data_IF_638706109738
#
_entry.id   IF_638706109738
#
_cell.length_a   1.000
_cell.length_b   1.000
_cell.length_c   1.000
_cell.angle_alpha   90.00
_cell.angle_beta   90.00
_cell.angle_gamma   90.00
#
_symmetry.space_group_name_H-M   'P 1'
#
loop_
_entity.id
_entity.type
_entity.pdbx_description
1 polymer ?
#
# COMPACT_ATOMS: atom_id res chain seq x y z
N UNK A 1 -27.54 -28.31 31.94
CA UNK A 1 -26.54 -28.54 30.88
C UNK A 1 -26.12 -27.16 30.24
N UNK A 2 -24.98 -26.12 30.86
CA UNK A 2 -24.39 -24.91 30.21
C UNK A 2 -22.95 -25.07 29.58
N UNK A 3 -22.26 -26.28 30.54
CA UNK A 3 -20.80 -26.62 30.19
C UNK A 3 -20.59 -27.45 28.75
N UNK A 4 -21.66 -28.18 28.22
CA UNK A 4 -21.42 -28.61 27.19
C UNK A 4 -21.87 -28.03 25.75
N UNK A 5 -22.92 -27.35 26.09
CA UNK A 5 -22.80 -26.01 24.86
C UNK A 5 -21.13 -25.02 24.68
N UNK A 6 -20.65 -24.92 25.92
CA UNK A 6 -19.42 -24.11 26.26
C UNK A 6 -18.62 -25.04 25.45
N UNK A 7 -18.01 -26.13 25.60
CA UNK A 7 -17.18 -26.84 25.42
C UNK A 7 -17.33 -27.16 23.68
N UNK A 8 -18.51 -27.30 23.05
CA UNK A 8 -18.90 -27.33 21.79
C UNK A 8 -18.31 -25.65 20.72
N UNK A 9 -18.92 -24.91 21.72
CA UNK A 9 -18.58 -23.61 20.97
C UNK A 9 -17.07 -23.59 21.19
N UNK A 10 -16.82 -23.67 22.06
CA UNK A 10 -14.89 -23.84 22.49
C UNK A 10 -14.13 -24.39 21.48
N UNK A 11 -14.78 -26.04 20.64
CA UNK A 11 -14.41 -26.36 19.28
C UNK A 11 -14.53 -25.94 18.50
N UNK A 12 -15.59 -25.26 17.89
CA UNK A 12 -16.21 -24.47 16.81
C UNK A 12 -15.69 -23.40 16.48
N UNK A 13 -14.76 -22.54 17.77
CA UNK A 13 -14.05 -21.34 17.96
C UNK A 13 -12.89 -21.70 17.44
N UNK A 14 -12.36 -23.14 18.01
CA UNK A 14 -11.12 -23.21 17.52
C UNK A 14 -10.67 -24.14 16.12
N UNK A 15 -11.40 -24.13 15.58
CA UNK A 15 -11.25 -24.82 14.22
C UNK A 15 -11.65 -23.90 13.47
N UNK A 16 -12.43 -22.81 13.53
CA UNK A 16 -12.55 -21.32 12.79
C UNK A 16 -10.98 -20.39 12.97
N UNK A 17 -10.53 -20.79 14.37
CA UNK A 17 -8.71 -20.18 14.54
C UNK A 17 -7.67 -21.06 13.63
N UNK A 18 -7.71 -22.02 13.68
CA UNK A 18 -6.83 -22.72 13.01
C UNK A 18 -7.29 -22.71 11.29
N UNK A 19 -8.49 -22.98 11.11
CA UNK A 19 -8.54 -22.55 9.45
C UNK A 19 -8.17 -20.99 8.97
N UNK A 20 -8.36 -20.11 10.09
CA UNK A 20 -8.51 -18.77 9.55
C UNK A 20 -6.49 -18.37 9.44
N UNK A 21 -5.98 -18.78 10.99
CA UNK A 21 -4.49 -19.17 10.92
C UNK A 21 -3.75 -20.00 9.84
N UNK A 22 -4.34 -21.07 8.99
CA UNK A 22 -3.85 -21.98 8.08
C UNK A 22 -3.59 -20.88 6.78
N UNK A 23 -5.23 -20.33 6.34
CA UNK A 23 -5.22 -19.47 5.05
C UNK A 23 -4.41 -18.63 5.27
N UNK A 24 -4.21 -17.66 6.78
CA UNK A 24 -3.50 -16.19 6.36
C UNK A 24 -2.13 -16.79 6.76
N UNK A 25 -1.39 -17.70 7.49
CA UNK A 25 -0.08 -18.23 7.32
C UNK A 25 0.37 -18.91 6.28
N UNK A 26 0.19 -19.34 5.33
CA UNK A 26 -0.24 -19.96 3.85
C UNK A 26 0.15 -18.67 3.21
N UNK A 27 -0.63 -17.40 2.89
CA UNK A 27 -0.68 -16.14 2.15
C UNK A 27 0.43 -15.29 2.62
N UNK A 28 0.43 -15.61 4.01
CA UNK A 28 1.79 -14.58 4.34
C UNK A 28 3.06 -15.09 4.14
N UNK A 29 2.94 -16.38 3.84
CA UNK A 29 4.06 -17.03 3.62
C UNK A 29 4.53 -17.11 1.80
N UNK A 30 3.37 -16.67 0.69
CA UNK A 30 4.07 -17.11 -0.42
C UNK A 30 3.65 -15.71 -0.89
N UNK A 31 3.68 -14.82 -0.33
CA UNK A 31 3.79 -13.00 -0.39
C UNK A 31 5.38 -13.08 -0.77
N UNK A 32 5.26 -12.84 -1.82
CA UNK A 32 6.65 -12.13 -2.53
C UNK A 32 7.25 -10.90 -1.96
N UNK A 33 7.95 -10.97 -1.15
CA UNK A 33 9.07 -10.05 -0.58
C UNK A 33 9.72 -9.26 -1.62
N UNK A 34 9.32 -8.13 -1.88
CA UNK A 34 10.58 -7.42 -2.76
C UNK A 34 11.51 -6.38 -1.84
N UNK A 35 12.38 -6.01 -2.28
CA UNK A 35 12.92 -5.04 -1.73
C UNK A 35 12.45 -3.79 -2.47
N UNK A 36 11.83 -3.32 -1.74
CA UNK A 36 11.15 -1.98 -1.89
C UNK A 36 11.93 -0.79 -1.71
N UNK A 37 12.91 -1.45 -1.01
CA UNK A 37 13.99 0.18 -1.14
C UNK A 37 14.78 -0.13 -2.48
N UNK A 38 15.62 -1.04 -2.70
CA UNK A 38 15.98 -1.37 -3.91
C UNK A 38 15.11 -1.12 -5.40
N UNK A 39 14.23 -1.36 -5.19
CA UNK A 39 13.37 -1.31 -6.24
C UNK A 39 13.06 0.33 -6.41
N UNK A 40 12.76 1.20 -4.89
CA UNK A 40 12.80 2.67 -5.26
C UNK A 40 13.13 3.82 -6.07
N UNK A 41 14.83 2.87 -5.67
CA UNK A 41 16.03 3.66 -5.94
C UNK A 41 16.29 3.57 -7.37
N UNK A 42 15.91 2.07 -7.69
CA UNK A 42 16.29 2.00 -9.45
C UNK A 42 15.13 2.66 -10.17
N UNK A 43 13.70 3.21 -9.81
CA UNK A 43 12.76 3.64 -9.82
C UNK A 43 12.80 4.91 -10.32
N UNK A 44 13.56 5.57 -9.03
CA UNK A 44 13.24 7.11 -8.81
C UNK A 44 13.67 7.96 -9.76
N UNK A 45 15.35 7.51 -10.26
CA UNK A 45 16.30 8.22 -11.42
C UNK A 45 15.38 8.21 -12.64
N UNK A 46 15.04 6.82 -13.34
CA UNK A 46 14.58 7.39 -14.79
C UNK A 46 12.45 8.06 -14.55
N UNK A 47 11.89 7.88 -13.60
CA UNK A 47 11.03 8.21 -13.21
C UNK A 47 10.93 9.57 -13.19
N UNK A 48 11.94 10.32 -12.12
CA UNK A 48 12.52 12.04 -12.41
C UNK A 48 13.00 12.33 -13.60
N UNK A 49 14.36 11.85 -14.44
CA UNK A 49 14.34 12.34 -15.90
C UNK A 49 12.92 12.53 -16.80
N UNK A 50 11.71 10.79 -16.30
CA UNK A 50 10.45 11.59 -17.62
C UNK A 50 9.99 12.37 -17.38
N UNK A 51 9.56 12.74 -15.88
CA UNK A 51 8.55 13.99 -15.25
C UNK A 51 9.19 15.52 -15.85
N UNK A 52 10.98 15.75 -15.40
CA UNK A 52 11.26 16.61 -16.01
C UNK A 52 11.86 17.06 -17.34
N UNK A 53 11.85 15.74 -18.30
CA UNK A 53 11.46 15.53 -19.70
C UNK A 53 10.04 16.61 -20.30
N UNK A 54 8.86 15.89 -19.46
CA UNK A 54 7.60 16.50 -19.78
C UNK A 54 7.66 17.76 -19.60
N UNK A 55 7.88 17.98 -18.57
CA UNK A 55 7.70 19.78 -18.09
C UNK A 55 8.18 20.50 -19.29
N UNK A 56 9.88 20.45 -19.45
CA UNK A 56 10.40 20.77 -20.67
C UNK A 56 9.73 20.89 -22.09
N UNK A 57 8.98 20.06 -22.23
CA UNK A 57 8.25 19.75 -23.31
C UNK A 57 6.81 20.40 -23.08
N UNK A 58 6.54 20.08 -22.39
CA UNK A 58 5.36 21.30 -21.59
C UNK A 58 5.52 22.38 -21.86
N UNK A 59 6.72 22.86 -21.92
CA UNK A 59 7.12 24.69 -21.69
C UNK A 59 7.61 25.19 -22.85
N UNK A 60 8.30 23.53 -24.05
CA UNK A 60 8.90 24.24 -24.69
C UNK A 60 7.84 24.29 -26.74
N UNK A 61 7.04 23.15 -26.06
CA UNK A 61 6.12 22.67 -27.07
C UNK A 61 4.71 23.13 -26.58
N UNK A 62 4.01 24.19 -26.64
CA UNK A 62 2.66 24.79 -26.29
C UNK A 62 1.16 23.83 -26.87
N UNK A 63 1.53 22.58 -26.85
CA UNK A 63 0.99 21.71 -27.47
C UNK A 63 0.04 20.81 -25.97
N UNK A 64 -0.75 21.25 -26.17
CA UNK A 64 -2.04 20.88 -25.26
C UNK A 64 -1.96 19.52 -24.84
N UNK A 65 -1.64 18.19 -25.71
CA UNK A 65 -0.89 17.17 -25.15
C UNK A 65 -0.14 16.94 -23.79
N UNK A 66 1.15 17.89 -23.90
CA UNK A 66 2.28 17.92 -22.97
C UNK A 66 1.55 17.99 -21.65
N UNK A 67 0.50 18.67 -21.70
CA UNK A 67 -0.23 20.15 -20.50
C UNK A 67 -1.04 18.67 -19.70
N UNK A 68 -1.62 18.11 -20.66
CA UNK A 68 -2.54 17.03 -20.05
C UNK A 68 -1.82 16.19 -19.33
N UNK A 69 -0.49 15.61 -19.75
CA UNK A 69 0.45 14.41 -19.31
C UNK A 69 1.28 15.01 -18.06
N UNK A 70 1.44 16.41 -18.12
CA UNK A 70 1.60 17.32 -16.95
C UNK A 70 0.91 16.96 -15.85
N UNK A 71 -0.58 17.17 -15.79
CA UNK A 71 -1.67 17.36 -14.87
C UNK A 71 -1.61 16.33 -14.58
N UNK A 72 -1.50 15.25 -15.61
CA UNK A 72 -1.82 13.57 -14.76
C UNK A 72 -0.75 13.01 -14.14
N UNK A 73 0.55 13.27 -13.90
CA UNK A 73 1.78 13.24 -13.46
C UNK A 73 1.82 14.18 -11.70
N UNK A 74 1.23 15.21 -12.50
CA UNK A 74 0.92 16.38 -10.71
C UNK A 74 -0.09 15.84 -9.89
N UNK A 75 -0.99 14.90 -10.20
CA UNK A 75 -2.21 14.46 -9.59
C UNK A 75 -1.82 13.20 -9.14
N UNK A 76 -1.36 12.18 -9.85
CA UNK A 76 -0.54 11.29 -8.98
C UNK A 76 0.37 10.94 -8.00
N UNK A 77 1.17 12.62 -8.69
CA UNK A 77 2.20 12.34 -7.41
C UNK A 77 1.08 13.32 -5.76
N UNK A 78 0.50 14.02 -5.47
CA UNK A 78 -0.32 14.49 -4.61
C UNK A 78 -0.77 13.24 -3.78
N UNK A 79 -1.47 12.88 -5.03
CA UNK A 79 -2.95 11.21 -4.72
C UNK A 79 -1.61 10.06 -3.59
N UNK A 80 -0.52 10.17 -4.08
CA UNK A 80 0.36 9.36 -3.59
C UNK A 80 1.27 9.74 -2.10
N UNK A 81 1.15 11.29 -2.24
CA UNK A 81 1.89 12.07 -1.38
C UNK A 81 0.81 12.37 -0.09
N UNK A 82 -0.47 12.41 -0.35
CA UNK A 82 -1.68 12.40 0.27
C UNK A 82 -1.69 10.96 0.86
N UNK A 83 -1.71 9.66 0.19
CA UNK A 83 -1.70 8.11 1.22
C UNK A 83 -0.89 8.40 1.96
N UNK A 84 0.57 8.74 1.47
CA UNK A 84 1.83 8.75 2.61
C UNK A 84 1.88 9.43 3.70
N UNK A 85 0.93 10.66 3.64
CA UNK A 85 0.34 11.63 4.95
C UNK A 85 -0.69 10.83 5.65
N UNK A 86 -1.24 10.14 5.08
CA UNK A 86 -2.52 9.48 5.91
C UNK A 86 -2.03 8.21 6.79
N UNK A 87 -0.41 7.65 6.58
CA UNK A 87 -0.11 6.43 6.95
C UNK A 87 0.90 6.95 7.94
N UNK A 88 1.59 8.21 8.06
CA UNK A 88 1.84 8.97 8.70
C UNK A 88 1.36 9.51 10.42
N UNK A 89 0.05 9.80 10.03
CA UNK A 89 -0.65 10.69 11.10
C UNK A 89 -1.31 9.54 12.26
N UNK A 90 -1.55 8.24 11.74
CA UNK A 90 -1.46 7.27 12.87
C UNK A 90 -0.41 7.54 14.18
N UNK A 91 -0.46 8.07 14.79
CA UNK A 91 0.13 7.84 15.94
C UNK A 91 -0.10 6.61 16.95
N UNK A 92 0.17 5.67 16.96
CA UNK A 92 -0.21 4.37 17.66
C UNK A 92 -0.85 4.84 19.20
N UNK A 93 -1.97 4.81 19.25
CA UNK A 93 -2.53 5.15 20.87
C UNK A 93 -1.90 4.10 21.75
N UNK A 94 -1.65 4.68 22.47
CA UNK A 94 -0.41 4.14 23.47
C UNK A 94 -2.36 3.87 24.32
N UNK A 95 -2.29 2.53 24.11
CA UNK A 95 -3.33 2.19 25.44
C UNK A 95 -2.60 2.15 26.60
N UNK A 96 -2.89 2.70 27.77
CA UNK A 96 -2.29 3.70 29.01
C UNK A 96 -3.35 2.18 29.69
N UNK A 97 -2.56 1.16 30.12
CA UNK A 97 -3.17 0.56 31.06
C UNK A 97 -3.25 0.48 32.54
#
# INVERSE_FOLDING_TARGET
MAIGKFVDNLTESHAAFEQLFASRSQEKLQKVSYDVKQLRKEVATPYQQLADYVEILSQVKSDEFYQNVLSVLNNSRKYYADILARRKGKVPKVEVN
#
